data_IF_112221601528
#
_entry.id   IF_112221601528
#
_cell.length_a   1.000
_cell.length_b   1.000
_cell.length_c   1.000
_cell.angle_alpha   90.00
_cell.angle_beta   90.00
_cell.angle_gamma   90.00
#
_symmetry.space_group_name_H-M   'P 1'
#
loop_
_entity.id
_entity.type
_entity.pdbx_description
1 polymer ?
#
# COMPACT_ATOMS: atom_id res chain seq x y z
N UNK A 1 17.40 -16.01 -11.75
CA UNK A 1 17.17 -14.86 -11.47
C UNK A 1 18.33 -14.25 -11.89
N UNK A 2 19.38 -14.64 -10.97
CA UNK A 2 20.83 -13.36 -10.62
C UNK A 2 21.60 -14.06 -12.26
N UNK A 3 21.18 -14.20 -12.92
CA UNK A 3 21.82 -14.17 -14.10
C UNK A 3 21.15 -13.45 -15.51
N UNK A 4 19.78 -13.25 -15.06
CA UNK A 4 19.24 -11.99 -16.04
C UNK A 4 19.88 -10.92 -15.42
N UNK A 5 19.59 -10.55 -14.25
CA UNK A 5 19.91 -9.02 -13.50
C UNK A 5 21.55 -8.85 -13.71
N UNK A 6 22.36 -9.74 -13.33
CA UNK A 6 23.47 -9.42 -13.82
C UNK A 6 23.73 -9.43 -15.41
N UNK A 7 23.10 -10.30 -16.59
CA UNK A 7 23.19 -9.49 -18.02
C UNK A 7 22.28 -8.07 -18.27
N UNK A 8 21.61 -7.75 -17.29
CA UNK A 8 21.09 -5.84 -17.65
C UNK A 8 21.98 -5.14 -17.11
N UNK A 9 22.74 -5.54 -15.85
CA UNK A 9 23.94 -4.93 -15.50
C UNK A 9 25.18 -4.56 -16.41
N UNK A 10 25.29 -5.34 -17.40
CA UNK A 10 26.48 -5.04 -18.30
C UNK A 10 26.07 -3.69 -19.28
N UNK A 11 24.70 -3.67 -19.42
CA UNK A 11 23.92 -2.81 -20.04
C UNK A 11 24.29 -1.58 -19.44
N UNK A 12 25.14 -0.19 -20.52
CA UNK A 12 25.42 0.86 -19.34
C UNK A 12 23.95 1.81 -19.50
N UNK A 13 23.06 1.61 -20.12
CA UNK A 13 21.73 2.50 -20.28
C UNK A 13 20.73 2.02 -18.81
N UNK A 14 20.87 0.75 -18.94
CA UNK A 14 20.55 -0.28 -17.38
C UNK A 14 21.09 0.50 -15.81
N UNK A 15 22.41 0.50 -15.72
CA UNK A 15 23.38 0.96 -14.88
C UNK A 15 22.75 2.11 -14.46
N UNK A 16 22.66 3.51 -15.98
CA UNK A 16 22.73 5.00 -15.80
C UNK A 16 21.50 4.81 -15.13
N UNK A 17 20.07 3.80 -15.53
CA UNK A 17 19.01 3.42 -14.76
C UNK A 17 18.70 3.49 -13.38
N UNK A 18 19.87 2.45 -12.71
CA UNK A 18 19.80 2.24 -11.50
C UNK A 18 20.13 3.17 -11.02
N UNK A 19 21.32 3.80 -11.03
CA UNK A 19 21.77 5.34 -10.83
C UNK A 19 21.09 6.22 -10.16
N UNK A 20 20.11 6.59 -11.62
CA UNK A 20 19.00 7.84 -11.08
C UNK A 20 18.32 6.83 -10.44
N UNK A 21 17.51 6.16 -10.53
CA UNK A 21 16.83 5.11 -9.35
C UNK A 21 16.93 4.98 -7.69
N UNK A 22 18.28 5.06 -7.84
CA UNK A 22 19.02 5.17 -6.61
C UNK A 22 19.18 6.76 -6.35
N UNK A 23 19.45 7.78 -6.99
CA UNK A 23 19.44 8.95 -6.61
C UNK A 23 18.20 9.93 -6.01
N UNK A 24 18.54 10.63 -5.49
CA UNK A 24 17.40 11.45 -4.46
C UNK A 24 16.99 12.60 -5.35
N UNK A 25 15.60 12.29 -5.79
CA UNK A 25 14.52 13.08 -6.38
C UNK A 25 15.03 13.45 -8.09
N UNK A 26 14.45 14.32 -8.96
CA UNK A 26 14.19 14.52 -9.89
C UNK A 26 13.58 13.11 -11.16
N UNK A 27 13.47 14.25 -12.68
CA UNK A 27 12.75 13.62 -13.29
C UNK A 27 13.33 12.56 -14.39
N UNK A 28 13.12 11.81 -14.73
CA UNK A 28 14.07 11.29 -15.79
C UNK A 28 12.75 10.17 -16.81
N UNK A 29 13.42 10.45 -18.44
CA UNK A 29 12.60 9.07 -19.21
C UNK A 29 13.12 8.63 -20.10
N UNK A 30 12.45 7.45 -19.81
CA UNK A 30 13.46 6.00 -20.28
C UNK A 30 12.01 6.08 -21.19
N UNK A 31 12.93 5.43 -22.66
CA UNK A 31 12.04 5.13 -23.40
C UNK A 31 12.99 4.12 -24.34
N UNK A 32 12.23 3.24 -25.40
CA UNK A 32 12.95 2.37 -26.22
C UNK A 32 12.11 0.93 -25.88
N UNK A 33 11.79 0.80 -24.59
CA UNK A 33 11.80 -0.33 -23.50
C UNK A 33 10.09 -0.97 -24.27
N UNK A 34 10.02 -2.11 -24.77
CA UNK A 34 8.47 -2.68 -25.13
C UNK A 34 7.80 -3.67 -24.30
N UNK A 35 6.99 -4.37 -24.07
CA UNK A 35 6.58 -5.42 -23.32
C UNK A 35 7.06 -5.17 -21.70
N UNK A 36 7.67 -6.69 -21.14
CA UNK A 36 7.91 -7.08 -20.36
C UNK A 36 9.63 -6.51 -20.00
N UNK A 37 10.15 -5.96 -21.34
CA UNK A 37 11.45 -5.60 -20.80
C UNK A 37 11.62 -4.10 -19.70
N UNK A 38 10.49 -3.59 -19.81
CA UNK A 38 10.28 -2.19 -18.80
C UNK A 38 10.27 -2.76 -17.39
N UNK A 39 9.61 -4.17 -17.38
CA UNK A 39 9.65 -4.23 -15.96
C UNK A 39 10.79 -5.31 -15.63
N UNK A 40 11.24 -5.72 -16.19
CA UNK A 40 13.02 -6.40 -16.19
C UNK A 40 14.24 -5.15 -16.03
N UNK A 41 14.01 -4.54 -16.19
CA UNK A 41 14.92 -2.75 -16.03
C UNK A 41 14.58 -2.32 -14.75
N UNK A 42 13.01 -2.25 -14.52
CA UNK A 42 12.70 -1.40 -13.32
C UNK A 42 13.02 -2.62 -12.24
N UNK A 43 12.55 -3.87 -12.25
CA UNK A 43 13.20 -4.56 -11.50
C UNK A 43 14.36 -4.54 -10.86
N UNK A 44 15.29 -4.84 -11.90
CA UNK A 44 16.91 -4.56 -11.80
C UNK A 44 17.30 -3.48 -10.87
N UNK A 45 16.63 -2.56 -11.29
CA UNK A 45 16.82 -1.57 -10.29
C UNK A 45 16.39 -1.37 -8.94
N UNK A 46 15.21 -1.49 -8.72
CA UNK A 46 14.52 -1.90 -7.62
C UNK A 46 15.19 -2.86 -6.88
N UNK A 47 15.88 -4.04 -7.10
CA UNK A 47 16.67 -4.98 -6.53
C UNK A 47 18.02 -4.02 -6.27
N UNK A 48 18.67 -3.42 -6.65
CA UNK A 48 19.71 -2.52 -6.52
C UNK A 48 19.62 -1.64 -5.37
N UNK A 49 18.46 -0.67 -5.40
CA UNK A 49 18.18 0.11 -4.57
C UNK A 49 16.72 0.15 -3.97
N UNK A 50 16.23 -1.14 -2.98
CA UNK A 50 14.89 -1.13 -2.46
C UNK A 50 14.09 0.26 -2.11
N UNK A 51 13.72 0.56 -2.28
CA UNK A 51 12.11 1.93 -1.91
C UNK A 51 10.79 1.95 -2.03
N UNK A 52 10.28 2.28 -1.04
CA UNK A 52 8.90 2.39 -1.50
C UNK A 52 8.58 3.32 -2.69
N UNK A 53 7.76 2.11 -3.68
CA UNK A 53 7.68 3.10 -5.16
C UNK A 53 6.35 2.52 -5.41
N UNK A 54 5.48 3.66 -5.84
CA UNK A 54 4.08 3.87 -7.08
C UNK A 54 4.66 3.47 -8.35
N UNK A 55 3.82 2.62 -8.85
CA UNK A 55 4.14 2.50 -10.34
C UNK A 55 2.49 2.76 -11.05
N UNK A 56 2.36 3.80 -11.31
CA UNK A 56 1.20 4.14 -12.65
C UNK A 56 0.64 3.54 -13.66
N UNK A 57 -0.04 3.07 -14.20
CA UNK A 57 -0.20 2.26 -14.89
C UNK A 57 -1.63 3.10 -16.05
N UNK A 58 -2.01 2.73 -17.19
CA UNK A 58 -3.00 2.94 -18.32
C UNK A 58 -4.13 2.38 -17.80
N UNK A 59 -4.16 1.32 -17.49
CA UNK A 59 -4.98 -0.14 -18.01
C UNK A 59 -5.39 -1.36 -16.84
N UNK A 60 -5.93 -2.03 -16.94
CA UNK A 60 -6.14 -3.04 -16.21
C UNK A 60 -5.17 -4.17 -16.65
N UNK A 61 -5.17 -4.45 -17.53
CA UNK A 61 -4.34 -5.56 -18.41
C UNK A 61 -2.95 -5.05 -18.08
N UNK A 62 -2.80 -3.54 -18.06
CA UNK A 62 -0.64 -3.40 -17.83
C UNK A 62 -1.07 -3.58 -16.18
N UNK A 63 -1.82 -2.98 -15.63
CA UNK A 63 -1.66 -3.43 -14.26
C UNK A 63 -1.59 -5.42 -13.98
N UNK A 64 -2.04 -5.85 -14.25
CA UNK A 64 -1.63 -7.35 -14.63
C UNK A 64 -0.89 -7.88 -14.55
N UNK A 65 0.05 -7.46 -15.87
CA UNK A 65 0.98 -7.68 -16.82
C UNK A 65 1.94 -7.55 -15.76
N UNK A 66 2.18 -6.21 -15.19
CA UNK A 66 3.14 -5.30 -14.15
C UNK A 66 3.31 -6.78 -12.42
N UNK A 67 2.20 -6.90 -12.31
CA UNK A 67 1.72 -7.54 -11.27
C UNK A 67 2.15 -9.42 -11.32
N UNK A 68 2.14 -9.97 -12.31
CA UNK A 68 2.36 -11.48 -12.88
C UNK A 68 4.10 -11.19 -12.81
N UNK A 69 5.04 -9.99 -13.85
CA UNK A 69 5.97 -10.02 -14.32
C UNK A 69 7.11 -9.74 -13.24
N UNK A 70 6.90 -8.99 -11.96
CA UNK A 70 6.92 -8.62 -11.04
C UNK A 70 7.62 -9.84 -9.52
N UNK A 71 6.11 -10.48 -9.28
CA UNK A 71 5.79 -11.77 -8.64
C UNK A 71 6.71 -12.65 -9.36
N UNK A 72 7.34 -12.99 -10.23
CA UNK A 72 8.46 -13.64 -10.78
C UNK A 72 10.33 -13.02 -10.66
N UNK A 73 9.44 -11.74 -10.82
CA UNK A 73 11.14 -11.12 -11.02
C UNK A 73 12.19 -10.60 -9.85
N UNK A 74 10.78 -10.61 -8.65
CA UNK A 74 11.09 -10.25 -7.57
C UNK A 74 10.32 -10.50 -6.25
N UNK A 75 10.18 -12.08 -6.40
CA UNK A 75 9.28 -12.98 -5.53
C UNK A 75 9.60 -12.65 -3.88
N UNK A 76 10.48 -11.98 -3.28
CA UNK A 76 10.67 -11.92 -1.80
C UNK A 76 10.11 -10.30 -1.63
N UNK A 77 9.24 -9.24 -3.03
CA UNK A 77 9.35 -8.12 -2.58
C UNK A 77 7.90 -8.40 -2.82
N UNK A 78 7.23 -7.26 -1.69
CA UNK A 78 5.46 -7.37 -1.31
C UNK A 78 5.19 -6.08 -2.53
N UNK A 79 4.50 -6.58 -3.88
CA UNK A 79 3.83 -5.80 -4.40
C UNK A 79 2.25 -5.82 -4.18
N UNK A 80 1.69 -4.36 -3.88
CA UNK A 80 0.36 -4.35 -3.45
C UNK A 80 -0.32 -3.17 -4.84
N UNK A 81 -1.40 -3.35 -4.72
CA UNK A 81 -2.38 -2.87 -5.66
C UNK A 81 -3.13 -1.66 -4.85
N UNK A 82 -3.04 -0.22 -4.90
CA UNK A 82 -3.77 0.84 -4.62
C UNK A 82 -5.27 0.77 -5.20
N UNK A 83 -6.05 0.09 -4.54
CA UNK A 83 -7.29 0.21 -4.81
C UNK A 83 -8.04 1.90 -5.20
N UNK A 84 -8.48 1.45 -6.30
CA UNK A 84 -9.77 2.85 -6.91
C UNK A 84 -11.12 3.06 -5.99
N UNK A 85 -11.05 4.30 -5.82
CA UNK A 85 -12.13 5.25 -5.04
C UNK A 85 -13.65 4.83 -6.15
N UNK A 86 -14.51 4.87 -5.19
CA UNK A 86 -15.61 4.63 -6.25
C UNK A 86 -15.98 6.45 -6.33
N UNK A 87 -16.61 6.59 -7.57
CA UNK A 87 -17.14 7.68 -7.88
C UNK A 87 -18.34 7.89 -7.56
N UNK A 88 -19.13 8.90 -6.70
CA UNK A 88 -20.07 9.02 -5.80
C UNK A 88 -21.64 8.75 -6.43
N UNK A 89 -21.31 7.60 -7.41
CA UNK A 89 -22.80 7.02 -7.97
C UNK A 89 -23.00 5.67 -7.24
N UNK A 90 -22.10 5.03 -7.01
CA UNK A 90 -22.24 3.26 -6.58
C UNK A 90 -22.27 3.24 -5.03
N UNK A 91 -22.90 4.26 -4.38
CA UNK A 91 -23.13 4.32 -2.94
C UNK A 91 -24.70 3.35 -2.95
N UNK A 92 -25.12 2.52 -3.59
CA UNK A 92 -26.47 1.45 -3.50
C UNK A 92 -26.00 0.20 -3.68
N UNK A 93 -25.12 -0.20 -3.86
CA UNK A 93 -24.54 -1.56 -4.86
C UNK A 93 -23.68 -2.57 -3.47
N UNK A 94 -23.23 -1.74 -2.78
CA UNK A 94 -21.86 -2.16 -2.26
C UNK A 94 -20.74 -2.12 -1.16
N UNK A 95 -21.98 -1.80 0.03
CA UNK A 95 -21.73 -0.90 1.43
C UNK A 95 -20.46 -1.92 1.87
N UNK A 96 -20.70 -3.16 1.45
CA UNK A 96 -19.65 -4.19 2.23
C UNK A 96 -18.29 -4.45 1.26
N UNK A 97 -18.56 -4.32 -0.06
CA UNK A 97 -17.11 -4.27 -1.11
C UNK A 97 -16.53 -3.14 -1.06
N UNK A 98 -17.45 -1.92 -0.88
CA UNK A 98 -16.96 -0.37 -0.35
C UNK A 98 -16.04 -0.37 0.67
N UNK A 99 -16.62 -0.68 1.88
CA UNK A 99 -15.91 -0.79 3.18
C UNK A 99 -14.45 -1.61 3.00
N UNK A 100 -14.68 -2.78 2.37
CA UNK A 100 -13.56 -3.76 2.22
C UNK A 100 -12.45 -2.99 1.21
N UNK A 101 -12.64 -2.18 0.19
CA UNK A 101 -11.66 -1.29 -0.64
C UNK A 101 -11.42 -0.32 0.17
N UNK A 102 -11.54 0.76 1.03
CA UNK A 102 -11.48 1.38 1.94
C UNK A 102 -10.51 1.04 2.70
N UNK A 103 -10.72 0.15 3.37
CA UNK A 103 -9.64 -0.67 4.35
C UNK A 103 -8.48 -1.25 3.30
N UNK A 104 -8.35 -1.43 2.60
CA UNK A 104 -7.48 -2.21 1.85
C UNK A 104 -6.45 -1.13 1.13
N UNK A 105 -6.95 -0.10 0.34
CA UNK A 105 -6.92 1.32 0.39
C UNK A 105 -6.13 1.93 1.34
N UNK A 106 -6.44 1.79 2.70
CA UNK A 106 -5.93 2.37 4.26
C UNK A 106 -4.84 1.53 4.47
N UNK A 107 -4.78 0.41 4.14
CA UNK A 107 -3.44 -0.04 4.95
C UNK A 107 -2.77 0.26 3.85
N UNK A 108 -2.49 0.47 2.09
CA UNK A 108 -1.48 0.69 1.17
C UNK A 108 -1.28 1.72 1.76
N UNK A 109 -1.60 2.61 1.80
CA UNK A 109 -1.28 3.77 2.27
C UNK A 109 -0.53 4.48 3.67
N UNK A 110 -0.97 3.58 4.66
CA UNK A 110 -0.41 3.33 5.56
C UNK A 110 0.79 2.44 5.57
N UNK A 111 1.11 1.96 4.84
CA UNK A 111 2.42 1.00 4.91
C UNK A 111 3.64 1.90 3.84
N UNK A 112 3.12 2.91 2.64
CA UNK A 112 3.74 4.09 2.08
C UNK A 112 4.20 4.74 3.03
N UNK A 113 3.21 4.91 4.25
CA UNK A 113 3.74 6.19 5.14
C UNK A 113 4.80 5.92 6.07
N UNK A 114 4.41 4.42 6.36
CA UNK A 114 5.61 4.38 7.76
C UNK A 114 7.07 3.73 6.84
N UNK A 115 6.82 4.13 5.73
CA UNK A 115 8.62 3.77 4.49
C UNK A 115 8.50 2.32 4.05
N UNK A 116 7.60 1.39 4.36
CA UNK A 116 7.98 -0.01 3.72
C UNK A 116 8.57 0.11 2.92
N UNK A 117 10.07 -0.97 2.29
CA UNK A 117 10.18 -1.26 0.92
C UNK A 117 8.75 -2.26 0.82
N UNK A 118 8.24 -1.44 -0.53
CA UNK A 118 7.05 -2.63 -0.95
C UNK A 118 7.02 -1.58 -2.55
N UNK A 119 6.27 -2.80 -3.30
CA UNK A 119 5.81 -1.75 -4.43
C UNK A 119 4.40 -1.52 -4.55
N UNK A 120 4.07 -0.63 -4.87
CA UNK A 120 2.63 -0.28 -5.09
C UNK A 120 2.06 0.16 -6.56
N UNK A 121 1.47 -0.92 -7.28
CA UNK A 121 0.76 -0.77 -8.75
C UNK A 121 -0.35 0.08 -8.92
N UNK A 122 -0.73 1.02 -9.33
CA UNK A 122 -2.43 2.04 -9.58
C UNK A 122 -2.81 2.17 -10.61
N UNK A 123 -3.71 2.22 -11.25
CA UNK A 123 -4.57 2.92 -12.31
C UNK A 123 -4.25 3.94 -12.10
N UNK A 124 -4.02 5.03 -12.69
CA UNK A 124 -4.03 6.61 -12.69
C UNK A 124 -5.13 6.68 -12.22
N UNK A 125 -6.47 6.61 -12.01
CA UNK A 125 -7.26 6.98 -11.31
C UNK A 125 -7.39 7.01 -9.94
N UNK A 126 -6.61 5.71 -9.07
CA UNK A 126 -6.68 5.64 -8.16
C UNK A 126 -5.48 6.27 -7.76
N UNK A 127 -4.18 7.01 -8.39
CA UNK A 127 -3.11 7.93 -8.04
C UNK A 127 -3.68 9.30 -7.56
N UNK A 128 -4.66 9.59 -8.69
CA UNK A 128 -5.28 11.15 -8.68
C UNK A 128 -6.19 11.19 -8.21
N UNK A 129 -7.01 10.05 -7.13
CA UNK A 129 -8.43 10.40 -5.98
C UNK A 129 -7.94 10.95 -5.32
N UNK A 130 -8.20 11.88 -4.67
CA UNK A 130 -7.92 12.98 -2.92
C UNK A 130 -8.24 11.69 -2.26
N UNK A 131 -6.97 12.19 -0.95
CA UNK A 131 -7.18 11.70 -0.45
C UNK A 131 -6.42 12.45 1.13
N UNK A 132 -6.29 12.01 2.22
CA UNK A 132 -5.62 12.65 3.23
C UNK A 132 -4.14 12.54 3.07
N UNK A 133 -3.55 14.03 3.20
CA UNK A 133 -2.63 14.18 3.45
C UNK A 133 -1.41 13.23 4.79
N UNK A 134 -0.62 13.63 4.61
CA UNK A 134 0.48 12.60 5.30
C UNK A 134 0.37 12.91 6.78
N UNK A 135 0.17 13.98 7.05
CA UNK A 135 0.36 14.48 8.15
C UNK A 135 -1.42 14.10 8.98
N UNK A 136 -2.52 14.03 8.15
CA UNK A 136 -3.76 13.69 8.93
C UNK A 136 -3.86 12.23 8.68
N UNK A 137 -3.01 11.66 7.66
CA UNK A 137 -3.81 10.46 8.43
C UNK A 137 -2.56 9.81 9.15
N UNK A 138 -1.27 10.30 9.60
CA UNK A 138 -0.68 9.72 10.50
C UNK A 138 -1.30 10.15 12.05
N UNK A 139 -2.06 11.45 12.33
CA UNK A 139 -2.65 11.87 13.76
C UNK A 139 -3.96 11.27 13.19
N UNK A 140 -4.65 10.65 12.31
CA UNK A 140 -5.68 9.67 12.54
C UNK A 140 -5.48 8.16 12.33
N UNK A 141 -4.53 7.70 12.66
CA UNK A 141 -3.94 6.37 12.86
C UNK A 141 -3.48 6.09 14.30
N UNK A 142 -3.54 4.95 14.71
CA UNK A 142 -3.60 4.30 15.82
C UNK A 142 -2.64 3.07 15.77
N UNK A 143 -1.15 3.34 16.67
CA UNK A 143 -0.66 2.28 16.61
C UNK A 143 -0.33 1.39 18.42
N UNK A 144 -0.58 0.23 18.26
CA UNK A 144 -0.26 -0.76 19.84
C UNK A 144 0.41 -1.48 19.55
N UNK A 145 1.70 -1.73 20.30
CA UNK A 145 2.63 -2.61 20.38
C UNK A 145 2.23 -3.70 21.55
N UNK A 146 2.69 -4.65 21.29
CA UNK A 146 3.20 -5.95 22.89
C UNK A 146 3.90 -4.69 23.70
N UNK A 147 3.08 -5.14 24.96
CA UNK A 147 4.65 -4.55 25.87
C UNK A 147 4.39 -3.17 25.88
N UNK A 148 3.56 -2.51 25.05
CA UNK A 148 3.31 -0.82 25.40
C UNK A 148 2.25 -0.46 26.55
N UNK A 149 2.34 0.33 27.42
CA UNK A 149 1.58 0.45 27.97
C UNK A 149 0.51 1.41 27.88
N UNK A 150 -0.68 1.12 27.72
CA UNK A 150 -1.95 2.32 27.49
C UNK A 150 -3.12 2.43 28.48
N UNK A 151 -2.98 3.78 28.72
CA UNK A 151 -4.52 3.36 29.77
C UNK A 151 -5.76 3.57 28.80
N UNK A 152 -6.62 2.54 29.56
CA UNK A 152 -7.80 2.06 29.35
C UNK A 152 -8.75 2.98 28.17
N UNK A 153 -8.96 4.13 29.59
CA UNK A 153 -9.95 5.38 29.23
C UNK A 153 -8.99 5.97 27.77
N UNK A 154 -7.69 6.78 27.56
CA UNK A 154 -7.26 6.96 26.78
C UNK A 154 -7.59 6.68 25.11
N UNK A 155 -7.81 5.30 25.36
CA UNK A 155 -7.49 3.80 24.27
C UNK A 155 -9.40 3.85 23.44
N UNK A 156 -10.13 4.07 24.51
CA UNK A 156 -11.23 4.27 24.53
C UNK A 156 -11.79 5.01 23.77
N UNK A 157 -11.31 6.38 24.10
CA UNK A 157 -10.87 8.03 23.90
C UNK A 157 -10.45 8.00 22.42
N UNK A 158 -9.23 7.54 21.95
CA UNK A 158 -8.79 7.20 21.26
C UNK A 158 -9.63 6.56 19.82
N UNK A 159 -9.98 5.16 20.02
CA UNK A 159 -11.12 5.10 18.92
C UNK A 159 -12.27 5.48 18.69
N UNK A 160 -12.87 5.71 19.50
CA UNK A 160 -14.40 6.81 19.37
C UNK A 160 -13.92 7.81 18.79
N UNK A 161 -12.79 8.56 19.24
CA UNK A 161 -12.35 10.05 17.89
C UNK A 161 -11.86 9.54 16.61
N UNK A 162 -11.36 8.02 16.12
CA UNK A 162 -11.06 7.58 15.03
C UNK A 162 -12.53 7.54 14.09
N UNK A 163 -13.53 7.27 14.93
CA UNK A 163 -14.88 6.74 14.48
C UNK A 163 -14.78 5.64 14.41
N UNK A 164 -14.72 4.49 15.38
CA UNK A 164 -15.18 3.43 15.52
C UNK A 164 -16.19 3.45 16.62
N UNK A 165 -17.24 2.58 16.33
CA UNK A 165 -18.59 1.67 16.90
C UNK A 165 -18.24 1.47 17.87
N UNK A 166 -18.87 1.86 19.50
CA UNK A 166 -18.55 1.16 20.50
C UNK A 166 -19.88 -0.09 20.51
N UNK A 167 -19.64 -1.06 20.71
CA UNK A 167 -20.46 -2.41 20.87
C UNK A 167 -20.24 -3.36 22.02
N UNK A 168 -21.03 -4.21 22.23
CA UNK A 168 -21.02 -5.28 23.28
C UNK A 168 -20.42 -6.37 22.56
N UNK A 169 -20.28 -6.82 21.22
CA UNK A 169 -19.28 -8.00 20.83
C UNK A 169 -19.18 -7.30 19.43
N UNK A 170 -17.88 -7.62 19.13
CA UNK A 170 -17.18 -6.86 17.82
C UNK A 170 -17.64 -7.76 16.83
N UNK A 171 -18.54 -7.72 15.68
CA UNK A 171 -18.56 -8.69 14.61
C UNK A 171 -18.62 -7.60 13.40
N UNK A 172 -17.77 -7.01 12.91
CA UNK A 172 -17.43 -6.03 11.85
C UNK A 172 -16.42 -4.92 11.88
N UNK A 173 -15.42 -4.86 10.87
CA UNK A 173 -14.42 -3.73 10.94
C UNK A 173 -15.10 -2.07 11.27
N UNK A 174 -14.22 -1.88 11.72
CA UNK A 174 -14.04 -0.30 12.52
C UNK A 174 -15.70 -0.31 13.91
N UNK A 175 -15.78 -1.48 14.45
CA UNK A 175 -16.29 -1.50 15.91
C UNK A 175 -15.30 -2.23 16.96
N UNK A 176 -15.19 -1.85 18.68
CA UNK A 176 -14.21 -2.11 19.52
C UNK A 176 -15.58 -2.36 20.59
N UNK A 177 -15.08 -3.21 21.17
CA UNK A 177 -15.54 -3.37 22.56
C UNK A 177 -15.14 -3.21 23.79
N UNK A 178 -15.39 -3.05 24.79
CA UNK A 178 -14.43 -3.15 26.32
C UNK A 178 -15.62 -3.55 27.27
N UNK A 179 -14.53 -3.78 27.81
CA UNK A 179 -15.05 -5.06 29.24
C UNK A 179 -14.10 -5.29 30.29
N UNK A 180 -14.02 -4.77 31.47
CA UNK A 180 -13.24 -5.09 32.28
C UNK A 180 -11.60 -4.00 31.79
N UNK A 181 -10.84 -5.34 32.06
CA UNK A 181 -9.55 -4.46 31.42
C UNK A 181 -8.86 -4.64 30.08
N UNK A 182 -9.87 -5.45 29.13
CA UNK A 182 -9.67 -5.75 28.02
C UNK A 182 -10.57 -5.35 26.93
N UNK A 183 -9.75 -4.73 25.46
CA UNK A 183 -10.40 -4.63 24.63
C UNK A 183 -10.28 -5.13 23.51
N UNK A 184 -11.41 -5.17 22.65
CA UNK A 184 -11.56 -6.00 21.32
C UNK A 184 -11.75 -5.19 20.36
N UNK A 185 -10.42 -4.81 19.34
CA UNK A 185 -10.74 -4.06 18.26
C UNK A 185 -11.18 -4.80 17.05
N UNK A 186 -12.12 -4.82 15.72
CA UNK A 186 -11.74 -4.76 14.40
C UNK A 186 -11.34 -3.87 13.83
N UNK A 187 -10.29 -3.62 13.11
CA UNK A 187 -9.08 -2.47 12.66
C UNK A 187 -9.47 -2.43 10.98
N UNK A 188 -9.96 -1.66 10.76
CA UNK A 188 -10.62 -1.53 8.98
C UNK A 188 -9.40 -2.07 7.81
N UNK A 189 -8.16 -2.05 8.61
CA UNK A 189 -7.17 -2.87 7.54
C UNK A 189 -6.66 -4.17 8.07
N UNK A 190 -7.67 -4.59 8.86
CA UNK A 190 -7.08 -6.58 9.47
C UNK A 190 -8.63 -7.45 8.49
N UNK A 191 -8.43 -8.68 8.30
CA UNK A 191 -9.73 -9.25 8.45
C UNK A 191 -10.46 -10.23 9.76
N UNK A 192 -9.47 -10.12 10.53
CA UNK A 192 -10.03 -10.29 12.16
C UNK A 192 -9.88 -9.69 13.49
N UNK A 193 -10.83 -9.71 14.24
CA UNK A 193 -10.34 -8.91 15.33
C UNK A 193 -9.05 -8.77 16.23
N UNK A 194 -8.50 -7.96 17.04
CA UNK A 194 -7.62 -8.06 18.01
C UNK A 194 -7.78 -7.61 18.99
#
# INVERSE_FOLDING_TARGET
MDTLFRALEEDASVRKIQELFAGEGGTSLVYGLSGSQKHAVYAAAYAAAPRPTVIIVHSRKSLEDWREDLAGLLPQVTVLELPEVDAAGEVFRAAASGRERSARRMDVLGRLVRGEQLIVLALAGAAVAKGMSRSDFSRLSLRLGTGEAVGLAHLIERLAGLGYERVEEVEAMGQFSARGGIVDVFPVNRTTPV
#
